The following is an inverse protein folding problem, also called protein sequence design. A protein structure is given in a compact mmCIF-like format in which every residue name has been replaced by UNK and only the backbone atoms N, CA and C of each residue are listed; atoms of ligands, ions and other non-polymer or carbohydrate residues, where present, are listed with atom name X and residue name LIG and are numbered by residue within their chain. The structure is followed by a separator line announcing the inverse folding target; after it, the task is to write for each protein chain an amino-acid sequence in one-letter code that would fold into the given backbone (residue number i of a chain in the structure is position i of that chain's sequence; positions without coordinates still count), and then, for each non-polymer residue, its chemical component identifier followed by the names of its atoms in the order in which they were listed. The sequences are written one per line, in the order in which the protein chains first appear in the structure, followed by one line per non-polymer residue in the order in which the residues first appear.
data_IF_248541705772
#
_entry.id   IF_248541705772
#
_cell.length_a   1.000
_cell.length_b   1.000
_cell.length_c   1.000
_cell.angle_alpha   90.00
_cell.angle_beta   90.00
_cell.angle_gamma   90.00
#
_symmetry.space_group_name_H-M   'P 1'
#
loop_
_entity.id
_entity.type
_entity.pdbx_description
1 polymer ?
#
# COMPACT_ATOMS: atom_id res chain seq x y z
N UNK A 1 -26.27 -3.31 52.59
CA UNK A 1 -24.66 -3.10 51.87
C UNK A 1 -24.61 -3.86 50.48
N UNK A 2 -25.39 -5.16 50.59
CA UNK A 2 -24.82 -5.72 49.42
C UNK A 2 -24.96 -4.72 48.03
N UNK A 3 -26.04 -4.34 48.26
CA UNK A 3 -26.44 -3.32 47.00
C UNK A 3 -25.58 -2.67 46.09
N UNK A 4 -24.81 -2.12 47.26
CA UNK A 4 -23.86 -0.88 47.13
C UNK A 4 -22.70 -1.73 46.75
N UNK A 5 -21.85 -2.60 47.09
CA UNK A 5 -21.28 -3.11 46.59
C UNK A 5 -21.21 -4.09 45.39
N UNK A 6 -22.23 -4.40 44.75
CA UNK A 6 -22.81 -4.81 43.70
C UNK A 6 -22.75 -3.72 42.69
N UNK A 7 -23.36 -2.55 42.72
CA UNK A 7 -23.38 -1.79 42.10
C UNK A 7 -21.99 -0.71 41.69
N UNK A 8 -20.99 -0.88 42.97
CA UNK A 8 -19.74 -0.23 42.83
C UNK A 8 -18.54 -1.21 41.71
N UNK A 9 -18.81 -2.65 41.56
CA UNK A 9 -18.37 -3.55 41.07
C UNK A 9 -18.49 -3.72 39.62
N UNK A 10 -20.47 -3.07 39.35
CA UNK A 10 -20.62 -2.90 38.02
C UNK A 10 -19.87 -1.81 37.39
N UNK A 11 -19.91 -0.83 38.30
CA UNK A 11 -19.72 0.66 37.84
C UNK A 11 -17.75 0.64 37.12
N UNK A 12 -17.32 -0.16 38.50
CA UNK A 12 -15.69 -0.80 37.77
C UNK A 12 -15.29 -1.39 37.24
N UNK A 13 -16.08 -2.55 36.79
CA UNK A 13 -16.48 -3.45 35.80
C UNK A 13 -16.50 -2.97 33.99
N UNK A 14 -17.38 -2.01 34.11
CA UNK A 14 -17.83 -1.06 32.80
C UNK A 14 -16.55 0.29 32.37
N UNK A 15 -16.04 0.50 33.80
CA UNK A 15 -15.21 1.82 33.49
C UNK A 15 -13.75 0.95 32.88
N UNK A 16 -13.37 -0.32 33.41
CA UNK A 16 -12.49 -1.53 33.07
C UNK A 16 -12.49 -1.79 31.23
N UNK A 17 -14.28 -1.91 31.08
CA UNK A 17 -14.13 -2.49 29.56
C UNK A 17 -14.10 -1.09 28.72
N UNK A 18 -14.68 0.26 29.21
CA UNK A 18 -14.69 0.99 28.08
C UNK A 18 -13.16 1.47 28.30
N UNK A 19 -12.34 1.52 29.14
CA UNK A 19 -10.93 1.85 28.95
C UNK A 19 -10.27 0.44 27.99
N UNK A 20 -10.76 -0.48 28.26
CA UNK A 20 -10.20 -1.51 27.72
C UNK A 20 -10.43 -1.60 26.20
N UNK A 21 -11.70 -1.06 25.61
CA UNK A 21 -12.60 -1.26 24.24
C UNK A 21 -11.27 0.18 23.78
N UNK A 22 -11.44 1.11 24.42
CA UNK A 22 -10.63 2.74 24.10
C UNK A 22 -9.42 1.79 23.68
N UNK A 23 -8.46 1.28 24.47
CA UNK A 23 -6.90 0.65 23.74
C UNK A 23 -6.95 -0.57 22.52
N UNK A 24 -8.05 -1.36 23.02
CA UNK A 24 -8.22 -1.98 21.37
C UNK A 24 -8.35 -0.89 20.41
N UNK A 25 -9.09 -0.07 19.99
CA UNK A 25 -9.60 0.76 19.40
C UNK A 25 -8.81 1.96 18.71
N UNK A 26 -7.56 1.92 19.42
CA UNK A 26 -5.95 2.84 19.13
C UNK A 26 -4.86 2.17 18.06
N UNK A 27 -5.51 1.17 17.36
CA UNK A 27 -4.37 0.60 16.53
C UNK A 27 -4.61 0.54 14.93
N UNK A 28 -3.82 1.71 14.75
CA UNK A 28 -3.81 2.36 12.98
C UNK A 28 -3.04 1.25 12.28
N UNK A 29 -3.15 0.63 10.57
CA UNK A 29 -2.18 0.06 9.90
C UNK A 29 -2.13 0.47 8.83
N UNK A 30 -1.01 1.26 8.74
CA UNK A 30 -0.61 2.18 7.39
C UNK A 30 -0.10 0.61 6.60
N UNK A 31 0.09 0.79 5.27
CA UNK A 31 0.67 -0.23 4.02
C UNK A 31 0.87 0.26 3.10
N UNK A 32 2.17 0.08 2.95
CA UNK A 32 2.75 0.47 1.38
C UNK A 32 3.49 -0.69 0.56
N UNK A 33 2.23 -0.82 -0.31
CA UNK A 33 2.33 -2.10 -0.95
C UNK A 33 3.29 -1.73 -2.28
N UNK A 34 4.55 -2.76 -3.29
CA UNK A 34 4.71 -2.55 -3.79
C UNK A 34 3.40 -2.29 -5.86
N UNK A 35 3.53 -1.60 -5.92
CA UNK A 35 2.50 -1.40 -7.27
C UNK A 35 3.47 -1.88 -8.50
N UNK A 36 2.46 -3.07 -9.18
CA UNK A 36 3.36 -3.30 -10.55
C UNK A 36 2.30 -2.75 -11.79
N UNK A 37 3.17 -1.50 -12.85
CA UNK A 37 2.53 -1.41 -13.52
C UNK A 37 3.11 -1.46 -14.85
N UNK A 38 2.01 -2.13 -15.94
CA UNK A 38 2.56 -2.72 -17.26
C UNK A 38 2.15 -2.26 -18.39
N UNK A 39 2.86 -0.79 -18.71
CA UNK A 39 2.91 -0.05 -20.15
C UNK A 39 2.87 -0.93 -21.56
N UNK A 40 1.76 -0.77 -22.36
CA UNK A 40 1.77 -1.32 -23.19
C UNK A 40 2.77 0.05 -24.42
N UNK A 41 3.45 -0.81 -25.15
CA UNK A 41 4.69 0.23 -26.18
C UNK A 41 3.47 0.50 -27.39
N UNK A 42 3.61 1.78 -28.00
CA UNK A 42 3.07 1.63 -29.60
C UNK A 42 2.99 0.67 -30.53
N UNK A 43 4.54 -0.05 -30.41
CA UNK A 43 4.56 -1.56 -31.05
C UNK A 43 3.80 -2.39 -30.83
N UNK A 44 3.43 -2.59 -29.32
CA UNK A 44 2.43 -3.58 -28.84
C UNK A 44 1.29 -3.27 -29.74
N UNK A 45 0.38 -2.19 -29.69
CA UNK A 45 -0.59 -1.63 -29.79
C UNK A 45 -1.06 -1.85 -31.09
N UNK A 46 0.33 -1.21 -32.09
CA UNK A 46 0.00 -1.33 -33.78
C UNK A 46 -0.47 -2.92 -33.81
N UNK A 47 0.93 -4.31 -33.22
CA UNK A 47 0.17 -5.13 -33.74
C UNK A 47 -1.24 -5.42 -33.13
N UNK A 48 -1.50 -5.01 -32.10
CA UNK A 48 -2.68 -5.44 -31.14
C UNK A 48 -4.20 -5.17 -32.44
N UNK A 49 -3.92 -4.24 -32.88
CA UNK A 49 -4.73 -3.34 -33.90
C UNK A 49 -5.08 -4.51 -35.22
N UNK A 50 -4.00 -5.30 -35.59
CA UNK A 50 -4.12 -5.97 -36.68
C UNK A 50 -4.26 -7.58 -35.82
N UNK A 51 -4.89 -7.88 -35.14
CA UNK A 51 -5.22 -9.21 -34.76
C UNK A 51 -3.67 -10.21 -34.28
N UNK A 52 -2.78 -9.35 -34.32
CA UNK A 52 -1.57 -10.36 -34.94
C UNK A 52 -1.35 -10.53 -32.98
N UNK A 53 -1.19 -11.54 -32.11
CA UNK A 53 -0.61 -11.58 -31.07
C UNK A 53 0.60 -11.38 -30.80
N UNK A 54 1.22 -10.57 -30.11
CA UNK A 54 2.48 -9.96 -29.79
C UNK A 54 3.46 -10.97 -29.62
N UNK A 55 4.25 -11.87 -30.00
CA UNK A 55 5.55 -12.67 -29.35
C UNK A 55 6.40 -12.33 -28.79
N UNK A 56 6.59 -12.80 -27.31
CA UNK A 56 7.34 -11.80 -26.97
C UNK A 56 9.13 -12.91 -27.27
N UNK A 57 9.79 -12.40 -27.26
CA UNK A 57 11.00 -13.01 -27.82
C UNK A 57 11.80 -12.95 -26.59
N UNK A 58 12.07 -12.09 -25.97
CA UNK A 58 13.21 -11.62 -24.67
C UNK A 58 12.56 -10.70 -23.81
N UNK A 59 12.53 -11.18 -22.62
CA UNK A 59 12.75 -10.12 -21.27
C UNK A 59 13.81 -9.81 -20.67
N UNK A 60 14.21 -8.44 -20.28
CA UNK A 60 15.55 -8.09 -20.32
C UNK A 60 14.75 -7.28 -18.76
N UNK A 61 15.69 -7.89 -17.44
CA UNK A 61 15.21 -7.46 -16.33
C UNK A 61 16.11 -6.44 -16.03
N UNK A 62 16.01 -5.34 -15.13
CA UNK A 62 17.12 -4.88 -14.52
C UNK A 62 17.49 -5.29 -13.31
N UNK A 63 18.53 -4.90 -12.63
CA UNK A 63 18.99 -5.38 -11.10
C UNK A 63 18.17 -4.59 -9.99
N UNK A 64 17.55 -5.57 -9.70
CA UNK A 64 16.38 -5.09 -8.16
C UNK A 64 16.98 -4.56 -7.22
N UNK A 65 16.47 -3.27 -7.10
CA UNK A 65 17.18 -2.59 -5.77
C UNK A 65 16.36 -2.98 -4.76
N UNK A 66 16.60 -2.53 -3.44
CA UNK A 66 15.89 -2.88 -2.61
C UNK A 66 15.23 -1.74 -2.00
N UNK A 67 14.06 -1.42 -1.81
CA UNK A 67 13.05 -0.27 -1.23
C UNK A 67 12.70 -1.16 0.05
N UNK A 68 12.66 0.45 1.08
CA UNK A 68 11.55 0.49 2.08
C UNK A 68 9.87 -0.20 1.95
N UNK A 69 9.72 -1.21 1.92
CA UNK A 69 8.29 -1.31 2.16
C UNK A 69 8.17 -0.82 3.56
N UNK A 70 6.99 0.71 4.08
CA UNK A 70 6.77 0.39 5.18
C UNK A 70 5.45 -0.22 5.82
N UNK A 71 5.20 -0.52 6.90
CA UNK A 71 3.93 -0.37 7.80
C UNK A 71 4.26 0.24 8.73
N UNK A 72 3.47 1.71 8.97
CA UNK A 72 3.47 2.52 10.14
C UNK A 72 2.35 2.32 10.96
N UNK A 73 2.61 1.55 12.24
CA UNK A 73 1.43 0.73 13.48
C UNK A 73 1.45 2.56 14.05
N UNK A 74 0.64 2.87 14.47
CA UNK A 74 0.27 3.74 15.06
C UNK A 74 0.02 3.56 16.50
N UNK A 75 0.82 3.38 17.19
CA UNK A 75 0.73 3.04 18.67
C UNK A 75 0.49 4.34 19.80
N UNK A 76 -0.88 4.59 20.31
CA UNK A 76 -0.70 5.64 21.50
C UNK A 76 -0.39 7.19 20.89
N UNK A 77 -0.61 7.73 19.78
CA UNK A 77 -0.63 8.82 19.19
C UNK A 77 1.29 8.75 18.44
N UNK A 78 2.09 7.90 18.70
CA UNK A 78 3.26 7.69 17.84
C UNK A 78 3.31 7.09 16.93
N UNK A 79 3.95 7.34 15.73
CA UNK A 79 3.71 6.74 14.60
C UNK A 79 4.77 5.83 14.67
N UNK A 80 4.76 4.42 15.06
CA UNK A 80 6.11 3.44 15.20
C UNK A 80 6.21 3.10 14.00
N UNK A 81 6.91 3.47 13.21
CA UNK A 81 7.56 3.41 11.72
C UNK A 81 8.18 2.05 12.34
N UNK A 82 7.93 0.69 11.73
CA UNK A 82 8.16 -0.77 11.99
C UNK A 82 8.86 -1.00 11.29
N UNK A 83 9.40 -0.48 9.88
CA UNK A 83 10.42 -0.76 8.76
C UNK A 83 10.29 -2.35 8.71
N UNK A 84 9.55 -2.89 7.80
CA UNK A 84 9.49 -4.05 8.15
C UNK A 84 8.47 -4.73 6.58
N UNK A 85 8.95 -5.44 6.00
CA UNK A 85 9.86 -6.10 5.23
C UNK A 85 10.61 -5.13 4.09
N UNK A 86 12.07 -5.52 3.54
CA UNK A 86 12.75 -5.15 1.96
C UNK A 86 11.61 -5.31 1.05
N UNK A 87 11.23 -4.43 0.29
CA UNK A 87 10.63 -4.87 -0.75
C UNK A 87 11.29 -4.44 -2.04
N UNK A 88 11.77 -5.03 -3.67
CA UNK A 88 11.84 -5.02 -4.55
C UNK A 88 11.32 -4.22 -5.52
N UNK A 89 11.97 -3.19 -6.10
CA UNK A 89 12.28 -2.33 -7.61
C UNK A 89 12.50 -3.16 -8.42
N UNK A 90 11.91 -3.06 -9.51
CA UNK A 90 13.11 -3.65 -10.59
C UNK A 90 11.78 -2.94 -12.08
N UNK A 91 12.94 -2.54 -12.91
CA UNK A 91 12.15 -2.47 -14.10
C UNK A 91 12.35 -4.07 -15.15
N UNK A 92 11.50 -4.04 -16.04
CA UNK A 92 11.14 -5.24 -16.40
C UNK A 92 10.69 -5.05 -18.69
N UNK A 93 11.27 -4.78 -19.28
CA UNK A 93 11.40 -4.78 -20.79
C UNK A 93 10.87 -6.12 -21.24
N UNK A 94 9.84 -6.07 -21.90
CA UNK A 94 9.59 -7.24 -23.07
C UNK A 94 9.73 -7.11 -24.12
N UNK A 95 10.58 -7.56 -24.76
CA UNK A 95 10.65 -7.20 -26.47
C UNK A 95 10.00 -8.28 -26.95
N UNK A 96 9.66 -8.33 -28.37
CA UNK A 96 9.46 -9.28 -29.73
C UNK A 96 9.60 -8.75 -30.81
N UNK A 97 9.48 -9.52 -31.97
CA UNK A 97 9.60 -9.20 -33.12
C UNK A 97 7.89 -7.98 -33.86
N UNK A 98 8.69 -7.30 -34.69
CA UNK A 98 7.43 -6.70 -35.40
C UNK A 98 7.21 -6.83 -36.27
N UNK A 99 6.29 -6.48 -37.29
CA UNK A 99 5.69 -7.19 -38.43
C UNK A 99 7.23 -7.04 -39.81
N UNK A 100 8.20 -6.30 -39.49
CA UNK A 100 9.43 -6.71 -40.27
C UNK A 100 10.40 -7.75 -40.00
N UNK A 101 10.33 -8.04 -38.66
CA UNK A 101 11.25 -9.30 -38.03
C UNK A 101 12.06 -8.13 -37.49
N UNK A 102 12.24 -6.83 -36.88
CA UNK A 102 13.26 -6.04 -35.76
C UNK A 102 12.73 -6.14 -34.37
N UNK A 103 13.67 -6.57 -33.63
CA UNK A 103 13.26 -6.38 -32.01
C UNK A 103 12.77 -5.25 -31.90
N UNK A 104 12.11 -5.07 -31.02
CA UNK A 104 11.22 -4.23 -30.89
C UNK A 104 10.76 -4.14 -28.91
N UNK A 105 10.54 -3.16 -28.25
CA UNK A 105 9.99 -3.18 -26.98
C UNK A 105 8.45 -3.53 -26.94
N UNK A 106 7.63 -4.81 -26.56
CA UNK A 106 6.08 -4.56 -26.58
C UNK A 106 6.05 -4.27 -25.45
N UNK A 107 6.23 -4.57 -24.40
CA UNK A 107 5.82 -3.76 -23.03
C UNK A 107 6.97 -3.51 -22.01
N UNK A 108 6.64 -2.52 -21.41
CA UNK A 108 7.74 -2.16 -20.12
C UNK A 108 6.75 -2.10 -19.01
N UNK A 109 7.44 -2.61 -17.75
CA UNK A 109 6.83 -3.37 -16.68
C UNK A 109 7.95 -2.76 -15.70
N UNK A 110 7.03 -1.91 -14.95
CA UNK A 110 7.77 -1.06 -14.14
C UNK A 110 7.36 -1.71 -12.35
N UNK A 111 8.25 -2.02 -11.31
CA UNK A 111 7.92 -2.43 -10.23
C UNK A 111 8.36 -1.38 -9.53
N UNK A 112 7.72 -0.63 -8.68
CA UNK A 112 7.98 0.28 -7.33
C UNK A 112 7.02 0.47 -6.36
N UNK A 113 7.55 0.69 -5.33
CA UNK A 113 7.42 0.69 -4.27
C UNK A 113 6.34 2.43 -4.16
N UNK A 114 4.79 2.29 -4.23
CA UNK A 114 4.13 3.59 -4.49
C UNK A 114 4.49 4.42 -3.54
N UNK A 115 4.86 5.56 -3.29
CA UNK A 115 4.15 6.76 -2.63
C UNK A 115 2.73 7.08 -3.19
N UNK A 116 1.42 6.97 -2.90
CA UNK A 116 1.38 7.29 -1.25
C UNK A 116 1.30 6.22 -0.68
N UNK A 117 1.47 6.39 1.07
CA UNK A 117 1.07 5.43 2.05
C UNK A 117 -0.91 5.54 2.25
N UNK A 118 -0.97 4.57 1.80
CA UNK A 118 -2.45 3.94 1.96
C UNK A 118 -2.28 3.36 3.76
N UNK A 119 -3.22 3.93 4.55
CA UNK A 119 -3.82 3.76 6.17
C UNK A 119 -5.00 3.82 6.43
N UNK A 120 -5.55 3.28 7.49
CA UNK A 120 -6.64 2.94 7.78
C UNK A 120 -6.42 2.73 9.58
N UNK A 121 -7.24 3.91 10.45
CA UNK A 121 -7.18 3.37 11.54
C UNK A 121 -7.34 4.35 12.29
N UNK A 122 -8.36 4.68 13.49
CA UNK A 122 -8.90 4.90 14.44
C UNK A 122 -8.02 6.59 14.53
N UNK A 123 -6.70 6.42 14.50
CA UNK A 123 -6.08 7.90 14.59
C UNK A 123 -5.99 8.58 12.93
N UNK A 124 -6.56 8.20 11.97
CA UNK A 124 -6.61 8.70 10.62
C UNK A 124 -7.54 10.00 10.47
N UNK A 125 -8.41 10.11 11.70
CA UNK A 125 -8.88 11.33 12.10
C UNK A 125 -7.87 12.54 12.70
N UNK A 126 -6.58 12.52 12.63
CA UNK A 126 -5.25 13.11 12.36
C UNK A 126 -4.86 13.33 10.70
N UNK A 127 -5.47 12.71 10.51
CA UNK A 127 -4.89 12.86 8.74
C UNK A 127 -4.92 14.23 8.23
N UNK A 128 -6.36 14.81 8.37
CA UNK A 128 -6.07 15.97 7.79
C UNK A 128 -5.06 17.16 8.33
N UNK A 129 -4.38 16.99 9.16
CA UNK A 129 -3.13 17.79 9.80
C UNK A 129 -1.91 17.84 8.96
N UNK A 130 -1.68 16.47 7.79
CA UNK A 130 -0.93 16.23 7.04
C UNK A 130 -0.92 16.83 6.01
N UNK A 131 -0.40 17.61 4.99
CA UNK A 131 -0.55 18.22 3.83
C UNK A 131 -0.68 17.43 2.75
N UNK A 132 -2.37 17.66 2.05
CA UNK A 132 -2.12 16.47 1.11
C UNK A 132 -2.59 14.82 1.22
N UNK A 133 -2.77 15.56 2.34
CA UNK A 133 -3.95 14.00 2.72
C UNK A 133 -5.43 13.89 2.12
N UNK A 134 -5.57 12.64 1.47
CA UNK A 134 -6.93 12.63 0.70
C UNK A 134 -7.63 11.13 1.63
N UNK A 135 -8.52 11.59 2.39
CA UNK A 135 -9.46 10.60 3.09
C UNK A 135 -10.58 10.96 4.01
N UNK A 136 -10.81 10.07 4.81
CA UNK A 136 -11.66 10.15 5.80
C UNK A 136 -11.23 9.77 6.86
N UNK A 137 -11.85 10.33 8.32
CA UNK A 137 -11.38 10.14 9.86
C UNK A 137 -11.42 8.55 10.16
N UNK A 138 -11.32 7.43 8.99
CA UNK A 138 -11.16 6.17 9.39
C UNK A 138 -10.00 5.32 8.50
N UNK A 139 -9.67 6.12 7.21
CA UNK A 139 -9.09 5.52 6.21
C UNK A 139 -8.10 6.71 5.36
N UNK A 140 -7.31 7.30 4.69
CA UNK A 140 -6.48 7.74 3.80
C UNK A 140 -5.63 7.60 3.25
N UNK A 141 -4.75 8.70 2.33
CA UNK A 141 -4.02 8.64 1.64
C UNK A 141 -2.66 9.68 1.87
N UNK A 142 -1.92 9.34 2.49
CA UNK A 142 -0.76 10.18 2.56
C UNK A 142 0.50 10.37 1.34
N UNK A 143 0.80 11.84 1.07
CA UNK A 143 1.44 11.78 -0.16
C UNK A 143 2.63 11.42 0.17
N UNK A 144 3.84 11.49 -0.04
CA UNK A 144 5.09 11.64 -0.07
C UNK A 144 5.72 12.81 0.89
#
# INVERSE_FOLDING_TARGET
MLLFALSSRLKYVGLVSTICLNLTACVGVGVSLPEKTTLKTDAYRAQSYRSNPPQITRTAKSTPAREWCGITVWALVVPVPLKLPVCTSYSEQSFGKDEFGNEVVLLDTEQKVPSPLYACGPLMVLGPIVHGYEGNALCGVFPD
#
